data_IF_542740650963
#
_entry.id   IF_542740650963
#
_cell.length_a   1.000
_cell.length_b   1.000
_cell.length_c   1.000
_cell.angle_alpha   90.00
_cell.angle_beta   90.00
_cell.angle_gamma   90.00
#
_symmetry.space_group_name_H-M   'P 1'
#
loop_
_entity.id
_entity.type
_entity.pdbx_description
1 polymer ?
#
# COMPACT_ATOMS: atom_id res chain seq x y z
N UNK A 1 -12.14 6.39 -7.35
CA UNK A 1 -10.68 5.40 -7.32
C UNK A 1 -11.14 4.10 -7.70
N UNK A 2 -12.33 3.17 -8.37
CA UNK A 2 -11.90 1.56 -8.59
C UNK A 2 -10.98 1.79 -10.15
N UNK A 3 -10.81 3.53 -10.80
CA UNK A 3 -9.72 2.76 -11.61
C UNK A 3 -8.56 3.79 -11.42
N UNK A 4 -7.87 3.19 -10.41
CA UNK A 4 -6.59 3.05 -9.88
C UNK A 4 -5.88 1.99 -9.50
N UNK A 5 -6.53 0.64 -9.94
CA UNK A 5 -6.25 -0.06 -9.53
C UNK A 5 -6.62 -1.27 -8.50
N UNK A 6 -7.67 -0.37 -7.97
CA UNK A 6 -8.43 -0.94 -6.54
C UNK A 6 -9.62 -1.76 -6.58
N UNK A 7 -9.51 -2.57 -6.14
CA UNK A 7 -10.97 -3.00 -6.17
C UNK A 7 -12.13 -2.75 -5.27
N UNK A 8 -13.20 -2.63 -6.21
CA UNK A 8 -14.25 -1.56 -6.15
C UNK A 8 -15.11 -1.41 -4.36
N UNK A 9 -14.68 -2.76 -3.42
CA UNK A 9 -15.05 -2.64 -1.71
C UNK A 9 -13.85 -2.07 -1.33
N UNK A 10 -13.15 -2.52 -1.00
CA UNK A 10 -11.79 -2.13 -0.67
C UNK A 10 -11.70 -0.83 -1.21
N UNK A 11 -11.69 0.19 -2.12
CA UNK A 11 -12.09 1.53 -2.17
C UNK A 11 -13.03 2.23 -1.44
N UNK A 12 -14.29 1.57 -1.63
CA UNK A 12 -15.91 2.39 -0.86
C UNK A 12 -15.08 2.27 0.80
N UNK A 13 -14.31 1.04 1.67
CA UNK A 13 -13.79 0.94 3.27
C UNK A 13 -13.34 1.95 3.60
N UNK A 14 -11.68 2.15 2.42
CA UNK A 14 -11.17 2.79 2.35
C UNK A 14 -11.61 4.82 2.86
N UNK A 15 -12.88 4.93 1.63
CA UNK A 15 -13.22 6.01 1.75
C UNK A 15 -13.84 6.16 2.98
N UNK A 16 -14.64 5.46 2.92
CA UNK A 16 -15.59 5.36 4.60
C UNK A 16 -14.45 5.67 5.68
N UNK A 17 -13.86 5.23 5.62
CA UNK A 17 -12.46 5.91 7.03
C UNK A 17 -11.59 7.07 6.89
N UNK A 18 -11.73 7.35 5.86
CA UNK A 18 -10.62 8.23 5.14
C UNK A 18 -11.88 9.86 5.42
N UNK A 19 -13.38 9.73 5.54
CA UNK A 19 -14.51 10.42 5.71
C UNK A 19 -14.69 10.87 7.30
N UNK A 20 -14.26 9.61 8.00
CA UNK A 20 -14.99 9.63 9.46
C UNK A 20 -14.10 10.30 10.12
N UNK A 21 -14.62 11.41 11.04
CA UNK A 21 -14.25 12.38 11.67
C UNK A 21 -12.79 11.94 13.06
N UNK A 22 -12.93 10.35 13.10
CA UNK A 22 -12.12 9.60 13.99
C UNK A 22 -10.71 9.11 13.24
N UNK A 23 -11.64 8.65 12.23
CA UNK A 23 -10.24 8.06 11.14
C UNK A 23 -10.32 6.33 11.44
N UNK A 24 -11.72 5.92 12.48
CA UNK A 24 -11.38 4.94 13.00
C UNK A 24 -13.04 4.47 13.23
N UNK A 25 -13.15 3.08 12.27
CA UNK A 25 -14.41 2.52 12.15
C UNK A 25 -13.97 0.69 12.64
N UNK A 26 -15.31 0.59 13.18
CA UNK A 26 -14.86 -1.20 12.79
C UNK A 26 -15.60 -2.06 12.38
N UNK A 27 -15.69 -3.27 11.51
CA UNK A 27 -16.68 -3.75 11.36
C UNK A 27 -17.87 -3.64 11.00
N UNK A 28 -18.40 -3.39 12.19
CA UNK A 28 -19.96 -3.31 12.18
C UNK A 28 -20.52 -1.98 12.10
N UNK A 29 -19.68 -0.95 12.09
CA UNK A 29 -19.78 0.23 11.50
C UNK A 29 -19.54 0.51 9.72
N UNK A 30 -18.46 0.02 9.85
CA UNK A 30 -18.79 -0.25 8.14
C UNK A 30 -19.40 -1.12 7.39
N UNK A 31 -20.31 -2.04 8.00
CA UNK A 31 -21.33 -2.71 7.55
C UNK A 31 -22.50 -2.09 7.45
N UNK A 32 -22.85 -1.45 8.20
CA UNK A 32 -23.77 -0.46 8.42
C UNK A 32 -23.96 0.67 7.61
N UNK A 33 -22.81 1.45 7.45
CA UNK A 33 -22.24 3.01 6.82
C UNK A 33 -22.75 2.68 5.52
N UNK A 34 -21.83 1.41 4.91
CA UNK A 34 -21.97 0.71 3.23
C UNK A 34 -22.86 -0.20 3.05
N UNK A 35 -24.06 -0.10 4.37
CA UNK A 35 -24.85 -1.44 4.07
C UNK A 35 -24.35 -2.72 2.88
N UNK A 36 -23.26 -3.11 3.70
CA UNK A 36 -22.52 -4.54 3.22
C UNK A 36 -22.81 -5.34 4.36
N UNK A 37 -22.39 -6.73 3.57
CA UNK A 37 -22.32 -8.19 4.60
C UNK A 37 -20.90 -7.88 5.18
N UNK A 38 -20.60 -8.47 6.49
CA UNK A 38 -19.47 -8.31 7.40
C UNK A 38 -18.61 -9.39 6.29
N UNK A 39 -19.15 -10.23 5.92
CA UNK A 39 -18.07 -11.03 4.30
C UNK A 39 -17.23 -10.10 3.80
N UNK A 40 -17.89 -9.10 3.23
CA UNK A 40 -17.65 -8.00 2.54
C UNK A 40 -16.77 -7.00 2.95
N UNK A 41 -16.70 -6.75 3.90
CA UNK A 41 -16.01 -6.00 4.36
C UNK A 41 -14.76 -6.80 5.99
N UNK A 42 -15.10 -7.49 5.65
CA UNK A 42 -13.36 -8.37 5.91
C UNK A 42 -12.86 -8.87 4.78
N UNK A 43 -13.10 -9.01 3.41
CA UNK A 43 -12.52 -8.85 2.44
C UNK A 43 -12.09 -8.22 2.18
N UNK A 44 -12.66 -6.97 1.92
CA UNK A 44 -12.00 -5.17 1.39
C UNK A 44 -10.99 -4.92 2.72
N UNK A 45 -11.14 -5.30 4.09
CA UNK A 45 -10.18 -4.80 5.42
C UNK A 45 -9.01 -5.68 4.84
N UNK A 46 -9.19 -6.77 4.56
CA UNK A 46 -7.70 -7.89 4.12
C UNK A 46 -7.12 -7.47 3.54
N UNK A 47 -8.04 -7.07 2.30
CA UNK A 47 -6.96 -6.23 1.28
C UNK A 47 -5.97 -4.81 1.80
N UNK A 48 -7.15 -4.53 2.44
CA UNK A 48 -6.24 -2.55 2.73
C UNK A 48 -5.02 -3.08 3.79
N UNK A 49 -4.91 -4.06 4.33
CA UNK A 49 -4.43 -4.07 5.80
C UNK A 49 -2.90 -5.08 4.70
N UNK A 50 -3.18 -6.07 3.85
CA UNK A 50 -2.29 -6.13 2.97
C UNK A 50 -1.39 -5.40 2.49
N UNK A 51 -1.68 -4.44 1.27
CA UNK A 51 -1.20 -3.12 1.08
C UNK A 51 -1.48 -1.68 1.92
N UNK A 52 -1.41 -2.20 3.27
CA UNK A 52 -0.95 -1.24 4.02
C UNK A 52 -1.50 0.22 4.02
N UNK A 53 -2.49 0.32 4.00
CA UNK A 53 -3.08 1.41 3.95
C UNK A 53 -4.38 1.44 5.66
N UNK A 54 -4.35 0.39 6.00
CA UNK A 54 -5.37 0.54 6.85
C UNK A 54 -4.94 -0.29 8.30
N UNK A 55 -4.61 0.01 8.98
CA UNK A 55 -4.13 -0.91 10.52
C UNK A 55 -5.27 -1.45 11.12
N UNK A 56 -5.03 -2.73 11.70
CA UNK A 56 -5.87 -3.57 12.97
C UNK A 56 -5.72 -2.87 13.82
N UNK A 57 -6.44 -2.02 14.64
CA UNK A 57 -6.02 -1.93 16.31
C UNK A 57 -7.04 -2.70 17.23
N UNK A 58 -6.04 -2.85 18.30
CA UNK A 58 -7.36 -3.94 19.35
C UNK A 58 -7.30 -2.75 20.45
N UNK A 59 -8.86 -3.11 20.72
CA UNK A 59 -9.14 -1.45 22.03
C UNK A 59 -8.75 -2.53 23.16
N UNK A 60 -7.65 -2.09 24.24
CA UNK A 60 -7.94 -2.81 25.39
C UNK A 60 -9.59 -2.96 26.37
N UNK A 61 -9.86 -4.22 26.47
CA UNK A 61 -10.60 -4.43 26.69
C UNK A 61 -12.24 -4.53 26.17
N UNK A 62 -12.33 -4.27 24.83
CA UNK A 62 -13.37 -4.53 23.99
C UNK A 62 -12.76 -5.82 23.12
N UNK A 63 -13.37 -6.55 22.73
CA UNK A 63 -13.41 -7.72 21.72
C UNK A 63 -13.62 -7.14 20.16
N UNK A 64 -14.00 -6.16 19.81
CA UNK A 64 -14.03 -5.57 18.77
C UNK A 64 -12.92 -4.76 17.98
N UNK A 65 -12.62 -5.01 17.43
CA UNK A 65 -11.40 -4.69 16.08
C UNK A 65 -11.61 -3.42 15.64
N UNK A 66 -10.79 -1.98 15.19
CA UNK A 66 -11.50 -1.19 15.07
C UNK A 66 -9.69 -1.02 14.00
N UNK A 67 -10.73 -0.30 12.65
CA UNK A 67 -9.63 -0.17 11.20
C UNK A 67 -9.45 1.25 11.78
N UNK A 68 -8.21 1.59 11.32
CA UNK A 68 -7.94 3.36 11.75
C UNK A 68 -7.02 3.24 9.79
N UNK A 69 -7.27 4.52 9.26
CA UNK A 69 -6.04 4.85 8.08
C UNK A 69 -4.74 5.47 8.92
N UNK A 70 -3.92 5.13 8.19
CA UNK A 70 -2.28 5.73 8.74
C UNK A 70 -2.82 7.10 8.63
N UNK A 71 -2.21 8.05 9.78
CA UNK A 71 -2.15 9.42 9.78
C UNK A 71 -1.05 9.62 8.62
N UNK A 72 -0.19 8.93 7.72
CA UNK A 72 0.77 8.93 6.81
C UNK A 72 0.15 8.12 6.12
N UNK A 73 -0.49 7.50 5.53
CA UNK A 73 -1.58 6.94 4.42
C UNK A 73 0.01 6.71 3.01
N UNK A 74 0.32 7.57 2.62
CA UNK A 74 0.96 7.87 1.73
C UNK A 74 2.81 7.73 2.10
N UNK A 75 3.32 7.97 3.42
CA UNK A 75 4.28 6.85 3.52
C UNK A 75 4.45 5.42 4.05
N UNK A 76 3.71 5.05 4.57
CA UNK A 76 3.25 3.53 5.21
C UNK A 76 3.43 2.78 3.49
N UNK A 77 2.58 3.25 2.73
CA UNK A 77 2.28 2.73 1.54
C UNK A 77 3.34 3.07 0.70
N UNK A 78 4.55 3.82 1.04
CA UNK A 78 6.00 3.94 0.30
C UNK A 78 6.77 3.15 0.46
N UNK A 79 6.92 3.10 2.25
CA UNK A 79 8.34 2.31 2.84
C UNK A 79 7.79 1.10 1.97
N UNK A 80 6.38 0.31 2.43
CA UNK A 80 6.11 -0.83 1.60
C UNK A 80 5.92 -1.17 0.27
N UNK A 81 6.16 0.01 -0.68
CA UNK A 81 6.64 -0.28 -2.43
C UNK A 81 7.98 -0.65 -2.16
N UNK A 82 9.20 0.59 -1.12
CA UNK A 82 10.41 0.40 -1.00
C UNK A 82 10.76 -0.98 -1.18
N UNK A 83 9.82 -1.84 -0.02
CA UNK A 83 10.38 -3.23 -0.05
C UNK A 83 9.88 -4.16 -1.20
N UNK A 84 8.96 -3.70 -1.87
CA UNK A 84 9.05 -4.38 -3.29
C UNK A 84 9.49 -3.80 -4.12
N UNK A 85 10.30 -2.94 -4.39
CA UNK A 85 10.99 -2.33 -5.19
C UNK A 85 12.64 -2.94 -5.31
N UNK A 86 12.72 -3.56 -3.76
CA UNK A 86 13.94 -3.79 -3.65
C UNK A 86 13.89 -5.81 -4.02
N UNK A 87 13.01 -6.25 -3.51
CA UNK A 87 12.64 -7.51 -4.02
C UNK A 87 12.58 -7.59 -6.17
N UNK A 88 12.35 -6.48 -6.96
CA UNK A 88 11.86 -6.63 -7.90
C UNK A 88 13.81 -6.16 -8.84
N UNK A 89 14.83 -5.53 -7.78
CA UNK A 89 16.23 -4.63 -8.20
C UNK A 89 16.50 -6.51 -8.15
N UNK A 90 16.31 -7.34 -6.63
CA UNK A 90 17.07 -8.46 -6.47
C UNK A 90 16.97 -9.29 -7.71
N UNK A 91 15.58 -9.75 -8.16
CA UNK A 91 15.23 -10.67 -9.30
C UNK A 91 15.76 -10.14 -10.60
N UNK A 92 15.88 -8.77 -11.21
CA UNK A 92 16.25 -7.93 -12.35
C UNK A 92 17.64 -8.83 -11.95
N UNK A 93 18.49 -8.34 -10.96
CA UNK A 93 19.89 -8.55 -10.98
C UNK A 93 20.61 -10.27 -11.36
N UNK A 94 19.83 -10.98 -10.51
CA UNK A 94 19.83 -12.23 -10.61
C UNK A 94 19.38 -12.58 -12.37
N UNK A 95 18.49 -11.90 -12.56
CA UNK A 95 18.07 -12.04 -14.36
C UNK A 95 19.06 -11.65 -15.48
N UNK A 96 19.70 -10.71 -14.83
CA UNK A 96 20.93 -9.74 -16.09
C UNK A 96 22.12 -10.74 -15.84
N UNK A 97 22.30 -11.71 -14.78
CA UNK A 97 23.49 -12.37 -14.44
C UNK A 97 23.18 -14.22 -14.99
N UNK A 98 22.56 -14.19 -14.99
CA UNK A 98 21.86 -15.60 -15.88
C UNK A 98 21.78 -15.84 -16.98
N UNK A 99 21.17 -14.28 -17.85
CA UNK A 99 21.47 -14.30 -19.20
C UNK A 99 22.36 -13.81 -20.05
N UNK A 100 23.32 -13.18 -19.22
CA UNK A 100 24.40 -12.33 -19.45
C UNK A 100 24.27 -10.71 -20.01
N UNK A 101 24.85 -9.76 -19.56
CA UNK A 101 24.26 -8.44 -20.02
C UNK A 101 24.43 -7.91 -21.07
N UNK A 102 25.12 -8.65 -22.10
CA UNK A 102 25.73 -8.26 -23.54
C UNK A 102 24.61 -8.71 -24.35
N UNK A 103 23.82 -9.44 -23.83
CA UNK A 103 21.95 -10.21 -24.57
C UNK A 103 20.74 -9.39 -24.79
N UNK A 104 20.06 -9.09 -25.95
CA UNK A 104 19.12 -8.16 -25.94
C UNK A 104 18.47 -8.50 -25.02
N UNK A 105 18.13 -9.33 -24.09
CA UNK A 105 17.53 -9.85 -22.93
C UNK A 105 18.11 -9.48 -21.72
N UNK A 106 19.19 -9.81 -21.65
CA UNK A 106 20.18 -8.59 -20.37
C UNK A 106 19.97 -7.33 -20.40
N UNK A 107 19.94 -6.92 -21.99
CA UNK A 107 20.18 -5.01 -21.88
C UNK A 107 18.53 -5.03 -21.09
N UNK A 108 17.42 -5.54 -21.55
CA UNK A 108 15.87 -5.07 -21.29
C UNK A 108 16.05 -4.93 -19.63
N UNK A 109 16.50 -6.11 -19.00
CA UNK A 109 17.01 -6.32 -17.66
C UNK A 109 17.25 -5.21 -16.80
N UNK A 110 18.63 -5.12 -17.45
CA UNK A 110 19.67 -4.05 -16.62
C UNK A 110 19.16 -2.85 -16.88
N UNK A 111 18.84 -2.21 -17.99
CA UNK A 111 17.61 -1.21 -18.21
C UNK A 111 16.63 -1.26 -17.15
N UNK A 112 15.68 -1.67 -17.08
CA UNK A 112 14.77 -2.32 -15.70
C UNK A 112 15.22 -1.71 -14.55
N UNK A 113 16.14 -1.99 -14.34
CA UNK A 113 16.85 -2.34 -12.73
C UNK A 113 17.65 -1.18 -12.50
N UNK A 114 18.19 -0.50 -13.30
CA UNK A 114 18.15 1.43 -13.31
C UNK A 114 16.95 1.79 -12.76
N UNK A 115 15.80 1.95 -13.86
CA UNK A 115 14.90 2.27 -14.22
C UNK A 115 14.19 2.43 -12.36
N UNK A 116 13.98 0.90 -11.59
CA UNK A 116 13.78 0.89 -10.52
C UNK A 116 14.55 1.46 -9.55
N UNK A 117 15.84 1.03 -9.29
CA UNK A 117 16.97 1.88 -8.43
C UNK A 117 16.67 3.10 -8.45
N UNK A 118 16.45 3.86 -9.65
CA UNK A 118 16.12 5.37 -9.44
C UNK A 118 14.86 5.85 -8.96
N UNK A 119 13.80 4.68 -9.50
CA UNK A 119 12.60 5.49 -8.62
C UNK A 119 12.75 4.76 -7.21
N UNK A 120 13.03 4.33 -6.61
CA UNK A 120 13.30 3.79 -5.00
C UNK A 120 13.83 5.22 -4.64
N UNK A 121 15.31 5.55 -5.07
CA UNK A 121 15.64 6.77 -5.07
C UNK A 121 14.74 8.10 -4.54
N UNK A 122 13.91 8.69 -5.41
CA UNK A 122 13.51 9.67 -5.67
C UNK A 122 12.13 9.65 -5.56
N UNK A 123 11.53 8.22 -5.07
CA UNK A 123 10.33 8.43 -3.97
C UNK A 123 10.58 8.53 -2.70
N UNK A 124 11.85 7.93 -2.18
CA UNK A 124 12.38 8.20 -0.88
C UNK A 124 12.68 9.27 -0.61
N UNK A 125 13.14 10.35 -1.42
CA UNK A 125 13.34 11.98 -1.05
C UNK A 125 12.13 12.92 -1.70
N UNK A 126 11.46 12.27 -2.59
CA UNK A 126 9.81 12.97 -2.41
C UNK A 126 9.26 12.82 -1.30
N UNK A 127 9.23 11.76 -0.23
CA UNK A 127 8.23 11.89 0.69
C UNK A 127 8.93 12.23 1.50
N UNK A 128 10.07 13.00 1.38
CA UNK A 128 11.15 13.39 2.48
C UNK A 128 10.55 14.89 2.84
N UNK A 129 10.81 15.50 1.23
CA UNK A 129 10.36 16.64 0.84
C UNK A 129 8.50 16.73 1.55
N UNK A 130 7.80 15.89 1.26
CA UNK A 130 6.58 16.25 1.59
C UNK A 130 6.16 16.24 2.85
N UNK A 131 7.11 15.49 3.83
CA UNK A 131 7.32 15.46 5.40
C UNK A 131 7.48 17.27 5.76
N UNK A 132 8.97 17.55 5.41
CA UNK A 132 9.11 18.89 5.84
C UNK A 132 8.13 19.96 5.51
N UNK A 133 7.44 20.13 4.68
CA UNK A 133 6.16 20.90 3.82
C UNK A 133 4.92 20.90 5.41
N UNK A 134 4.79 19.86 6.24
CA UNK A 134 3.74 19.70 6.77
C UNK A 134 4.43 20.31 7.92
N UNK A 135 5.66 20.57 8.55
CA UNK A 135 5.86 21.29 9.89
C UNK A 135 5.64 22.26 9.76
#
# INVERSE_FOLDING_TARGET
MVDAGFPRMPARVFTALLTADSGRLTSAELGELLRVSPAAVSGAVRYLVQVDLVRREHEPGSRRDHYRIHDHVWYEATTNRDRTLARWETGLTEGVEALGPDTPAGQRLAESLEFFAFLRVELAQMMERWRERRV
#
